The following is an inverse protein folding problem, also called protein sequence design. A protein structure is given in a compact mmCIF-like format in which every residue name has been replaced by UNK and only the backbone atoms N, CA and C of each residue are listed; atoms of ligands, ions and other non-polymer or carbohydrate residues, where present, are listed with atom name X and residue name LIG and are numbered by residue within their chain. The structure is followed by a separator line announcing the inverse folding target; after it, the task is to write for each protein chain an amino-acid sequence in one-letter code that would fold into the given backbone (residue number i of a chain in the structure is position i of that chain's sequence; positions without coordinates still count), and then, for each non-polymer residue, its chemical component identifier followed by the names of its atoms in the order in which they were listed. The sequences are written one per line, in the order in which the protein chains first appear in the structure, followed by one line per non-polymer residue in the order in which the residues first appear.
data_IF_265150959906
#
_entry.id   IF_265150959906
#
_cell.length_a   1.000
_cell.length_b   1.000
_cell.length_c   1.000
_cell.angle_alpha   90.00
_cell.angle_beta   90.00
_cell.angle_gamma   90.00
#
_symmetry.space_group_name_H-M   'P 1'
#
loop_
_entity.id
_entity.type
_entity.pdbx_description
1 polymer ?
#
# COMPACT_ATOMS: atom_id res chain seq x y z
N UNK A 1 27.94 -1.10 8.06
CA UNK A 1 26.96 -1.82 7.32
C UNK A 1 25.55 -1.02 7.00
N UNK A 2 25.05 -1.61 5.78
CA UNK A 2 24.26 -0.69 5.40
C UNK A 2 22.73 -0.42 6.42
N UNK A 3 22.21 0.51 7.04
CA UNK A 3 21.52 0.49 7.43
C UNK A 3 20.25 -0.42 6.41
N UNK A 4 19.36 -0.67 6.97
CA UNK A 4 17.66 -1.45 6.13
C UNK A 4 17.25 -0.27 6.61
N UNK A 5 17.34 0.99 5.54
CA UNK A 5 16.47 2.15 5.85
C UNK A 5 15.13 1.70 5.45
N UNK A 6 14.15 1.24 7.38
CA UNK A 6 12.77 1.41 7.26
C UNK A 6 12.13 2.14 6.52
N UNK A 7 11.74 2.19 5.46
CA UNK A 7 10.55 2.83 4.65
C UNK A 7 9.55 3.25 5.60
N UNK A 8 9.30 4.49 6.34
CA UNK A 8 8.06 4.40 6.85
C UNK A 8 6.74 4.47 5.79
N UNK A 9 5.14 3.94 6.54
CA UNK A 9 4.54 4.80 5.55
C UNK A 9 4.34 5.93 4.80
N UNK A 10 4.74 6.78 5.95
CA UNK A 10 4.89 8.17 5.57
C UNK A 10 5.79 8.55 3.94
N UNK A 11 6.94 7.90 3.75
CA UNK A 11 7.98 7.80 3.08
C UNK A 11 7.43 6.76 1.83
N UNK A 12 7.14 6.06 1.91
CA UNK A 12 6.34 5.67 0.88
C UNK A 12 5.03 5.90 -0.07
N UNK A 13 4.00 7.07 1.22
CA UNK A 13 3.05 7.43 -0.04
C UNK A 13 4.03 9.07 -0.67
N UNK A 14 4.81 9.76 0.03
CA UNK A 14 5.03 10.36 -0.72
C UNK A 14 6.43 10.62 -1.55
N UNK A 15 7.28 9.24 -1.92
CA UNK A 15 8.41 9.39 -2.41
C UNK A 15 7.60 8.15 -3.79
N UNK A 16 6.52 7.29 -3.22
CA UNK A 16 6.51 6.33 -4.52
C UNK A 16 5.26 6.64 -5.03
N UNK A 17 5.40 6.58 -6.32
CA UNK A 17 4.59 6.44 -7.19
C UNK A 17 4.30 5.24 -7.33
N UNK A 18 4.39 4.11 -7.02
CA UNK A 18 4.39 2.34 -7.42
C UNK A 18 4.56 1.81 -5.96
N UNK A 19 3.66 1.03 -5.66
CA UNK A 19 3.59 -0.20 -4.67
C UNK A 19 3.63 -0.98 -4.71
N UNK A 20 3.96 -2.19 -4.08
CA UNK A 20 4.42 -3.66 -4.28
C UNK A 20 3.70 -4.24 -2.84
N UNK A 21 3.10 -5.66 -3.14
CA UNK A 21 2.20 -6.26 -1.65
C UNK A 21 3.16 -6.31 -0.49
N UNK A 22 4.41 -5.86 -0.28
CA UNK A 22 4.85 -5.57 0.98
C UNK A 22 4.70 -4.25 1.30
N UNK A 23 4.99 -3.33 0.74
CA UNK A 23 4.58 -2.06 1.09
C UNK A 23 2.89 -1.54 1.03
N UNK A 24 2.40 -2.23 0.59
CA UNK A 24 0.77 -2.20 0.60
C UNK A 24 0.60 -2.57 2.10
N UNK A 25 1.37 -3.69 2.63
CA UNK A 25 0.79 -4.59 4.00
C UNK A 25 1.71 -3.71 5.14
N UNK A 26 2.76 -2.74 5.11
CA UNK A 26 3.77 -2.02 5.97
C UNK A 26 2.57 -0.90 6.07
N UNK A 27 2.04 0.01 4.76
CA UNK A 27 1.08 0.66 4.64
C UNK A 27 0.16 1.04 6.03
N UNK A 28 -0.35 -0.35 5.07
CA UNK A 28 -2.12 -0.31 6.23
C UNK A 28 -1.83 -1.77 7.65
N UNK A 29 -0.76 -1.83 8.09
CA UNK A 29 -0.29 -2.14 8.56
C UNK A 29 -0.91 -3.85 8.98
N UNK A 30 -1.31 -4.64 7.89
CA UNK A 30 -1.93 -5.32 7.19
C UNK A 30 -0.98 -6.77 7.02
N UNK A 31 -1.34 -8.31 7.20
CA UNK A 31 -1.06 -9.54 6.81
C UNK A 31 -1.35 -9.64 5.24
N UNK A 32 -0.70 -10.59 4.62
CA UNK A 32 -0.20 -11.19 3.52
C UNK A 32 -2.06 -11.89 3.52
N UNK A 33 -2.24 -12.53 4.37
CA UNK A 33 -3.73 -13.36 4.16
C UNK A 33 -5.08 -12.38 3.98
N UNK A 34 -4.88 -10.96 4.91
CA UNK A 34 -5.95 -9.51 4.89
C UNK A 34 -5.56 -9.04 3.41
N UNK A 35 -4.49 -8.87 2.97
CA UNK A 35 -4.00 -8.47 1.31
C UNK A 35 -4.58 -9.17 0.16
N UNK A 36 -4.67 -10.26 0.39
CA UNK A 36 -5.15 -11.20 -0.34
C UNK A 36 -6.45 -11.63 -0.44
N UNK A 37 -7.22 -11.11 0.71
CA UNK A 37 -8.56 -11.17 0.47
C UNK A 37 -9.02 -9.93 -0.15
N UNK A 38 -8.48 -8.19 0.28
CA UNK A 38 -8.67 -7.43 -0.32
C UNK A 38 -8.33 -7.78 -2.33
N UNK A 39 -7.80 -8.29 -2.83
CA UNK A 39 -7.25 -8.96 -3.91
C UNK A 39 -8.03 -9.21 -4.53
N UNK A 40 -9.48 -10.23 -4.19
CA UNK A 40 -10.58 -10.62 -4.46
C UNK A 40 -11.92 -10.44 -4.52
N UNK A 41 -11.81 -8.97 -3.64
CA UNK A 41 -12.77 -7.81 -4.05
C UNK A 41 -12.64 -7.30 -5.31
N UNK A 42 -14.01 -7.00 -6.28
CA UNK A 42 -14.14 -6.83 -7.97
C UNK A 42 -13.50 -4.85 -7.95
N UNK A 43 -13.11 -4.02 -6.94
CA UNK A 43 -13.14 -2.99 -6.18
C UNK A 43 -11.76 -3.01 -6.04
N UNK A 44 -10.91 -3.62 -5.66
CA UNK A 44 -9.20 -3.85 -5.66
C UNK A 44 -8.76 -3.11 -6.75
N UNK A 45 -7.88 -2.25 -6.31
CA UNK A 45 -7.02 -1.63 -7.63
C UNK A 45 -6.34 -3.14 -8.27
N UNK A 46 -6.53 -2.65 -10.21
CA UNK A 46 -5.61 -3.71 -10.76
C UNK A 46 -4.16 -3.18 -10.68
N UNK A 47 -2.92 -5.00 -10.60
CA UNK A 47 -1.76 -4.53 -10.85
C UNK A 47 -1.34 -4.68 -12.05
N UNK A 48 -0.53 -3.09 -12.19
CA UNK A 48 0.47 -3.28 -12.78
C UNK A 48 1.72 -4.37 -12.89
N UNK A 49 2.18 -4.97 -14.19
CA UNK A 49 3.48 -5.41 -13.73
C UNK A 49 4.39 -5.07 -14.71
N UNK A 50 5.42 -4.23 -13.92
CA UNK A 50 6.65 -3.87 -13.69
C UNK A 50 7.65 -5.14 -13.69
N UNK A 51 8.24 -5.59 -14.34
CA UNK A 51 9.52 -6.47 -14.47
C UNK A 51 9.15 -7.82 -13.94
N UNK A 52 8.10 -8.55 -14.47
CA UNK A 52 7.54 -9.38 -13.77
C UNK A 52 6.66 -9.45 -12.65
N UNK A 53 6.96 -8.35 -11.83
CA UNK A 53 6.74 -8.19 -10.33
C UNK A 53 5.06 -7.19 -10.64
N UNK A 54 4.09 -7.80 -9.62
CA UNK A 54 2.90 -7.10 -9.61
C UNK A 54 3.15 -5.68 -8.81
N UNK A 55 2.71 -4.65 -8.89
CA UNK A 55 2.26 -3.67 -8.85
C UNK A 55 1.68 -2.25 -8.62
N UNK A 56 0.51 -1.75 -7.71
CA UNK A 56 -0.41 -1.08 -7.88
C UNK A 56 0.25 0.73 -7.39
N UNK A 57 -0.70 1.52 -8.44
CA UNK A 57 -0.32 2.83 -8.25
C UNK A 57 -0.82 3.39 -6.99
N UNK A 58 0.23 4.15 -6.44
CA UNK A 58 0.23 4.65 -4.52
C UNK A 58 -1.05 5.25 -4.37
N UNK A 59 -1.70 5.64 -5.13
CA UNK A 59 -2.79 6.80 -4.81
C UNK A 59 -4.50 6.04 -5.35
N UNK A 60 -4.04 4.94 -6.18
CA UNK A 60 -5.45 4.17 -6.50
C UNK A 60 -5.93 3.46 -5.29
N UNK A 61 -4.72 2.78 -4.50
CA UNK A 61 -4.47 2.15 -3.52
C UNK A 61 -5.61 3.02 -1.98
N UNK A 62 -4.63 4.36 -2.05
CA UNK A 62 -5.12 5.05 -0.68
C UNK A 62 -6.60 5.69 -0.79
N UNK A 63 -7.17 5.70 -2.52
CA UNK A 63 -8.57 5.98 -2.65
C UNK A 63 -9.54 4.99 -2.43
N UNK A 64 -8.72 3.66 -2.78
CA UNK A 64 -9.73 1.90 -2.51
C UNK A 64 -9.77 2.48 -1.55
N UNK A 65 -8.65 2.81 -0.38
CA UNK A 65 -8.92 2.34 1.47
C UNK A 65 -9.96 3.16 1.83
N UNK A 66 -9.49 4.26 1.08
CA UNK A 66 -10.75 5.60 1.15
C UNK A 66 -11.55 4.91 1.39
N UNK A 67 -12.33 4.57 0.14
CA UNK A 67 -13.66 4.17 -0.42
C UNK A 67 -14.27 3.11 0.61
N UNK A 68 -13.24 1.99 1.33
CA UNK A 68 -13.47 0.94 2.02
C UNK A 68 -13.89 1.60 3.35
N UNK A 69 -13.51 2.41 3.99
CA UNK A 69 -13.24 3.21 5.73
C UNK A 69 -12.05 2.43 6.66
N UNK A 70 -11.02 2.17 5.74
CA UNK A 70 -9.78 1.69 5.45
C UNK A 70 -8.93 3.21 6.50
N UNK A 71 -8.80 2.75 7.84
CA UNK A 71 -7.73 3.94 7.86
C UNK A 71 -6.90 4.11 7.23
N UNK A 72 -6.41 5.50 7.11
CA UNK A 72 -5.82 6.10 6.36
C UNK A 72 -4.23 5.79 7.23
N UNK A 73 -3.33 5.65 6.95
CA UNK A 73 -2.30 5.72 7.61
C UNK A 73 -1.48 6.96 8.39
N UNK A 74 -1.91 7.63 7.41
CA UNK A 74 -1.50 9.11 7.35
C UNK A 74 -2.52 9.75 8.43
N UNK A 75 -3.67 9.22 8.76
CA UNK A 75 -4.80 9.91 9.75
C UNK A 75 -4.15 10.25 10.94
N UNK A 76 -2.96 9.33 11.57
CA UNK A 76 -2.19 9.66 12.97
C UNK A 76 -1.08 10.73 13.03
N UNK A 77 -0.95 11.04 12.28
CA UNK A 77 0.65 12.01 11.87
C UNK A 77 0.14 13.76 11.42
N UNK A 78 -1.37 13.97 11.82
CA UNK A 78 -2.08 15.63 11.59
C UNK A 78 -2.63 15.66 12.89
N UNK A 79 -2.15 15.05 14.26
CA UNK A 79 -2.91 15.55 15.48
C UNK A 79 -1.43 16.22 16.28
#
# INVERSE_FOLDING_TARGET
MPKKEELTPVLIVNEKIFVNSTEIMKLFEITRPTLEKWKKTTSFPKAICLARRPVWMTEEILDWAKSHRIENPLSKEMQ
#
